data_IF_651033751119
#
_entry.id   IF_651033751119
#
_cell.length_a   1.000
_cell.length_b   1.000
_cell.length_c   1.000
_cell.angle_alpha   90.00
_cell.angle_beta   90.00
_cell.angle_gamma   90.00
#
_symmetry.space_group_name_H-M   'P 1'
#
loop_
_entity.id
_entity.type
_entity.pdbx_description
1 polymer ?
#
# COMPACT_ATOMS: atom_id res chain seq x y z
N UNK A 1 -43.81 -65.01 -12.42
CA UNK A 1 -43.80 -63.21 -13.06
C UNK A 1 -42.76 -63.32 -12.99
N UNK A 2 -42.03 -62.88 -13.46
CA UNK A 2 -39.82 -62.71 -14.01
C UNK A 2 -39.67 -61.30 -13.32
N UNK A 3 -38.97 -60.97 -12.22
CA UNK A 3 -38.30 -59.89 -12.04
C UNK A 3 -37.30 -59.25 -12.97
N UNK A 4 -37.40 -58.19 -13.39
CA UNK A 4 -36.92 -57.38 -14.08
C UNK A 4 -35.76 -56.61 -13.69
N UNK A 5 -34.63 -57.22 -13.63
CA UNK A 5 -33.45 -56.83 -12.74
C UNK A 5 -33.14 -54.91 -13.21
N UNK A 6 -33.50 -54.13 -12.38
CA UNK A 6 -33.55 -52.77 -12.70
C UNK A 6 -31.87 -52.40 -12.69
N UNK A 7 -31.53 -52.16 -13.73
CA UNK A 7 -30.08 -51.88 -14.29
C UNK A 7 -29.49 -50.16 -13.21
N UNK A 8 -29.36 -50.33 -12.59
CA UNK A 8 -29.03 -49.06 -11.82
C UNK A 8 -27.72 -47.72 -12.37
N UNK A 9 -26.97 -48.13 -13.62
CA UNK A 9 -26.18 -47.74 -14.15
C UNK A 9 -26.79 -46.06 -14.49
N UNK A 10 -28.09 -45.87 -15.19
CA UNK A 10 -28.44 -44.55 -15.88
C UNK A 10 -28.34 -43.80 -14.44
N UNK A 11 -28.45 -44.12 -13.58
CA UNK A 11 -28.45 -43.67 -11.79
C UNK A 11 -26.99 -42.82 -11.53
N UNK A 12 -26.18 -43.98 -12.14
CA UNK A 12 -24.98 -43.57 -11.32
C UNK A 12 -24.32 -42.40 -12.53
N UNK A 13 -24.39 -42.42 -13.79
CA UNK A 13 -24.00 -41.61 -14.35
C UNK A 13 -24.87 -40.42 -14.25
N UNK A 14 -25.96 -40.17 -13.96
CA UNK A 14 -26.36 -39.19 -13.44
C UNK A 14 -26.21 -38.43 -11.93
N UNK A 15 -25.72 -39.60 -10.94
CA UNK A 15 -25.28 -38.77 -9.44
C UNK A 15 -23.98 -38.10 -10.10
N UNK A 16 -23.08 -38.68 -10.42
CA UNK A 16 -22.03 -38.02 -10.92
C UNK A 16 -21.64 -36.48 -11.58
N UNK A 17 -22.94 -36.81 -12.95
CA UNK A 17 -22.92 -35.19 -13.70
C UNK A 17 -23.19 -34.49 -12.16
N UNK A 18 -24.02 -34.55 -11.34
CA UNK A 18 -25.17 -33.91 -10.50
C UNK A 18 -23.65 -33.25 -9.67
N UNK A 19 -22.93 -34.63 -8.85
CA UNK A 19 -21.69 -34.24 -8.02
C UNK A 19 -20.70 -33.20 -9.06
N UNK A 20 -19.97 -33.32 -10.01
CA UNK A 20 -19.82 -32.14 -11.14
C UNK A 20 -20.10 -30.85 -10.75
N UNK A 21 -21.44 -30.87 -11.21
CA UNK A 21 -22.22 -29.72 -11.02
C UNK A 21 -21.97 -28.69 -9.68
N UNK A 22 -22.12 -29.88 -8.94
CA UNK A 22 -21.98 -29.01 -7.00
C UNK A 22 -20.62 -28.73 -6.79
N UNK A 23 -19.28 -29.29 -7.41
CA UNK A 23 -17.89 -28.96 -7.54
C UNK A 23 -17.57 -27.95 -8.35
N UNK A 24 -18.34 -27.75 -9.59
CA UNK A 24 -18.08 -25.93 -10.48
C UNK A 24 -18.43 -25.39 -9.67
N UNK A 25 -19.67 -25.14 -8.77
CA UNK A 25 -20.37 -24.35 -7.86
C UNK A 25 -19.64 -23.71 -6.90
N UNK A 26 -18.81 -25.43 -6.08
CA UNK A 26 -18.11 -24.79 -4.98
C UNK A 26 -16.92 -23.77 -5.47
N UNK A 27 -16.60 -24.69 -6.55
CA UNK A 27 -15.08 -23.91 -7.40
C UNK A 27 -15.76 -22.19 -7.61
N UNK A 28 -16.55 -22.15 -8.57
CA UNK A 28 -17.06 -20.67 -8.68
C UNK A 28 -17.01 -19.90 -7.32
N UNK A 29 -17.77 -20.19 -6.62
CA UNK A 29 -18.32 -19.83 -5.05
C UNK A 29 -16.54 -19.74 -4.08
N UNK A 30 -15.69 -20.32 -4.15
CA UNK A 30 -14.01 -20.37 -3.62
C UNK A 30 -13.27 -19.36 -4.39
N UNK A 31 -13.24 -19.45 -5.91
CA UNK A 31 -12.92 -18.33 -6.52
C UNK A 31 -13.51 -17.10 -6.27
N UNK A 32 -14.62 -16.81 -6.29
CA UNK A 32 -15.36 -15.46 -6.02
C UNK A 32 -15.37 -15.00 -4.46
N UNK A 33 -14.92 -16.37 -3.65
CA UNK A 33 -14.66 -15.45 -2.35
C UNK A 33 -12.94 -15.20 -2.10
N UNK A 34 -12.57 -15.77 -2.73
CA UNK A 34 -11.07 -15.47 -2.94
C UNK A 34 -10.78 -14.92 -4.00
N UNK A 35 -11.67 -13.96 -4.53
CA UNK A 35 -11.12 -12.55 -4.98
C UNK A 35 -10.32 -11.72 -3.74
N UNK A 36 -9.43 -12.15 -4.21
CA UNK A 36 -8.28 -11.25 -3.21
C UNK A 36 -8.49 -9.77 -3.02
N UNK A 37 -9.78 -9.63 -2.17
CA UNK A 37 -9.57 -8.16 -1.46
C UNK A 37 -9.04 -7.55 -0.49
N UNK A 38 -7.73 -7.97 -0.87
CA UNK A 38 -6.45 -6.85 -0.01
C UNK A 38 -6.35 -6.01 -0.63
N UNK A 39 -6.70 -5.20 -1.65
CA UNK A 39 -6.17 -4.18 -2.70
C UNK A 39 -6.94 -2.93 -2.04
N UNK A 40 -7.14 -2.24 -0.66
CA UNK A 40 -7.39 -1.04 -0.53
C UNK A 40 -5.56 -0.40 0.00
N UNK A 41 -5.50 -0.19 -1.65
CA UNK A 41 -4.67 0.85 -1.81
C UNK A 41 -5.11 2.40 -1.86
N UNK A 42 -4.48 3.20 -0.42
CA UNK A 42 -4.41 3.85 -0.03
C UNK A 42 -6.05 4.13 -0.06
N UNK A 43 -6.63 3.27 0.68
CA UNK A 43 -8.08 3.18 1.12
C UNK A 43 -9.67 3.50 0.37
N UNK A 44 -9.07 3.44 -1.69
CA UNK A 44 -9.59 3.42 -2.24
C UNK A 44 -10.40 2.05 -3.02
N UNK A 45 -11.58 1.72 -2.69
CA UNK A 45 -11.95 0.63 -3.19
C UNK A 45 -11.87 0.78 -5.31
N UNK A 46 -10.65 -0.66 -5.12
CA UNK A 46 -10.75 -1.18 -6.87
C UNK A 46 -10.93 -0.30 -7.94
N UNK A 47 -12.85 -0.52 -7.68
CA UNK A 47 -12.98 -0.08 -8.85
C UNK A 47 -13.51 1.62 -9.40
N UNK A 48 -13.70 2.17 -7.78
CA UNK A 48 -13.46 3.94 -7.77
C UNK A 48 -11.89 3.89 -8.09
N UNK A 49 -10.52 3.46 -7.88
CA UNK A 49 -9.70 3.43 -8.75
C UNK A 49 -9.34 3.02 -9.93
N UNK A 50 -9.81 2.52 -10.58
CA UNK A 50 -10.04 1.76 -11.84
C UNK A 50 -10.40 3.19 -12.77
N UNK A 51 -11.61 3.77 -12.06
CA UNK A 51 -12.24 5.08 -12.70
C UNK A 51 -11.70 6.23 -13.20
N UNK A 52 -10.88 6.07 -11.90
CA UNK A 52 -10.26 7.47 -11.26
C UNK A 52 -8.49 7.47 -11.55
N UNK A 53 -8.01 6.57 -11.69
CA UNK A 53 -6.43 6.08 -12.04
C UNK A 53 -5.80 7.03 -12.62
N UNK A 54 -6.42 7.28 -13.89
CA UNK A 54 -5.78 8.55 -15.15
C UNK A 54 -5.58 9.61 -14.56
N UNK A 55 -6.83 10.18 -13.46
CA UNK A 55 -7.28 11.43 -12.96
C UNK A 55 -5.71 11.60 -11.60
N UNK A 56 -6.20 10.78 -11.49
CA UNK A 56 -5.09 10.50 -9.94
C UNK A 56 -3.59 10.67 -10.18
N UNK A 57 -3.27 9.73 -11.34
CA UNK A 57 -1.68 9.54 -11.87
C UNK A 57 -1.09 10.91 -12.47
N UNK A 58 -2.46 11.76 -13.37
CA UNK A 58 -2.14 13.04 -13.76
C UNK A 58 -1.38 13.96 -12.54
N UNK A 59 -2.41 13.74 -11.80
CA UNK A 59 -2.23 14.76 -10.04
C UNK A 59 -0.68 14.20 -9.56
N UNK A 60 -0.34 13.31 -9.65
CA UNK A 60 0.93 12.53 -9.30
C UNK A 60 1.67 13.07 -10.14
N UNK A 61 1.74 12.63 -11.41
CA UNK A 61 2.83 13.13 -12.43
C UNK A 61 2.97 14.85 -12.16
N UNK A 62 2.12 15.74 -12.06
CA UNK A 62 2.40 16.99 -11.97
C UNK A 62 2.83 17.58 -10.67
N UNK A 63 2.40 16.88 -9.56
CA UNK A 63 3.22 17.16 -8.34
C UNK A 63 4.73 16.62 -8.28
N UNK A 64 5.04 15.27 -8.91
CA UNK A 64 6.35 14.64 -9.50
C UNK A 64 7.07 15.54 -9.99
N UNK A 65 6.64 16.61 -10.83
CA UNK A 65 7.21 17.50 -11.84
C UNK A 65 7.53 19.00 -11.22
N UNK A 66 7.02 19.02 -10.06
CA UNK A 66 7.07 19.98 -9.10
C UNK A 66 8.77 19.66 -8.12
N UNK A 67 8.09 18.65 -7.64
CA UNK A 67 9.23 18.27 -6.27
C UNK A 67 9.67 16.92 -6.50
N UNK A 68 10.84 16.86 -5.74
CA UNK A 68 11.28 14.99 -5.58
C UNK A 68 10.80 14.70 -4.05
N UNK A 69 9.84 13.86 -3.68
CA UNK A 69 9.81 13.13 -2.45
C UNK A 69 10.69 12.31 -2.30
N UNK A 70 12.11 12.56 -0.37
CA UNK A 70 12.39 12.00 -0.13
C UNK A 70 12.22 11.21 1.37
N UNK A 71 12.52 10.46 1.85
CA UNK A 71 12.57 9.50 2.75
C UNK A 71 14.12 9.35 3.73
N UNK A 72 13.85 9.63 4.79
CA UNK A 72 15.11 8.77 5.83
C UNK A 72 14.55 8.19 7.33
N UNK A 73 14.85 7.12 7.51
CA UNK A 73 14.39 6.58 8.59
C UNK A 73 15.76 6.65 9.77
N UNK A 74 16.77 7.82 9.38
CA UNK A 74 17.94 7.81 10.27
C UNK A 74 18.18 9.29 10.83
N UNK A 75 17.20 9.83 9.72
CA UNK A 75 17.02 11.39 9.75
C UNK A 75 18.65 12.62 8.85
N UNK A 76 19.51 11.44 8.09
CA UNK A 76 19.95 12.05 7.08
C UNK A 76 19.29 12.53 5.66
N UNK A 77 19.53 13.73 5.40
CA UNK A 77 19.21 14.10 3.94
C UNK A 77 19.79 13.61 2.75
N UNK A 78 21.13 13.52 3.13
CA UNK A 78 22.17 13.08 1.66
C UNK A 78 21.80 12.17 1.54
N UNK A 79 21.30 11.10 2.59
CA UNK A 79 21.27 9.63 2.02
C UNK A 79 19.81 9.57 2.01
N UNK A 80 19.16 10.56 2.23
CA UNK A 80 17.48 10.03 1.84
C UNK A 80 17.35 9.65 0.62
N UNK A 81 16.60 8.17 0.70
CA UNK A 81 16.01 7.69 -0.40
C UNK A 81 14.71 8.56 -1.39
N UNK A 82 15.01 8.95 -2.29
CA UNK A 82 14.09 9.34 -3.75
C UNK A 82 12.59 8.04 -3.71
N UNK A 83 11.78 8.30 -3.46
CA UNK A 83 10.95 7.90 -3.12
C UNK A 83 10.01 8.31 -4.68
N UNK A 84 9.39 6.98 -5.00
CA UNK A 84 8.57 6.59 -6.63
C UNK A 84 7.30 6.51 -5.92
N UNK A 85 6.59 7.24 -7.33
CA UNK A 85 5.32 7.04 -7.68
C UNK A 85 4.63 5.75 -7.05
N UNK A 86 3.77 5.09 -6.13
CA UNK A 86 3.43 4.17 -6.25
C UNK A 86 2.73 3.23 -7.00
N UNK A 87 2.25 3.76 -7.83
CA UNK A 87 1.81 2.83 -9.48
C UNK A 87 2.89 2.12 -9.81
N UNK A 88 3.38 2.43 -9.48
CA UNK A 88 4.99 1.60 -10.41
C UNK A 88 5.10 0.54 -8.99
N UNK A 89 5.03 -0.51 -9.18
CA UNK A 89 5.05 -2.22 -8.00
C UNK A 89 6.62 -2.18 -7.63
N UNK A 90 6.66 -1.86 -6.43
CA UNK A 90 8.06 -2.05 -5.88
C UNK A 90 7.91 -3.22 -5.03
N UNK A 91 8.50 -4.58 -5.76
CA UNK A 91 8.17 -5.80 -4.81
C UNK A 91 9.12 -5.64 -3.24
N UNK A 92 8.26 -6.64 -2.28
CA UNK A 92 9.02 -6.59 -1.14
C UNK A 92 10.55 -6.80 -1.08
N UNK A 93 11.08 -6.00 -0.84
CA UNK A 93 12.32 -6.58 -1.13
C UNK A 93 12.82 -8.07 -0.25
N UNK A 94 13.79 -8.96 -0.90
CA UNK A 94 13.93 -10.28 -0.32
C UNK A 94 15.06 -10.11 0.91
N UNK A 95 16.04 -8.92 1.03
CA UNK A 95 17.15 -9.06 1.99
C UNK A 95 16.35 -8.43 2.89
N UNK A 96 16.77 -8.32 4.01
CA UNK A 96 16.73 -7.27 5.16
C UNK A 96 17.75 -5.87 5.25
N UNK A 97 16.98 -4.38 5.35
CA UNK A 97 18.07 -3.53 4.74
C UNK A 97 19.11 -3.25 6.08
N UNK A 98 19.85 -2.92 5.36
CA UNK A 98 21.20 -2.75 6.20
C UNK A 98 20.83 -1.76 7.33
N UNK A 99 20.77 -0.09 6.52
CA UNK A 99 20.50 1.12 7.00
C UNK A 99 18.79 1.60 6.62
N UNK A 100 18.98 2.62 5.82
CA UNK A 100 17.88 3.34 5.07
C UNK A 100 16.57 1.85 5.33
N UNK A 101 15.46 2.74 5.44
CA UNK A 101 14.64 1.48 5.50
C UNK A 101 14.48 0.59 6.97
N UNK A 102 15.79 0.30 7.44
CA UNK A 102 15.93 -0.49 8.84
C UNK A 102 15.00 0.15 10.20
N UNK A 103 14.30 -0.38 10.76
CA UNK A 103 13.49 0.45 12.03
C UNK A 103 14.48 -0.50 13.12
N UNK A 104 14.84 -0.04 13.96
CA UNK A 104 14.73 -0.35 15.38
C UNK A 104 13.44 -0.76 16.34
N UNK A 105 13.37 -1.54 17.42
CA UNK A 105 12.35 -2.23 18.47
C UNK A 105 11.36 -0.39 18.83
N UNK A 106 12.42 0.17 18.90
CA UNK A 106 11.80 1.39 19.62
C UNK A 106 12.05 2.77 19.27
N UNK A 107 11.48 4.06 19.33
CA UNK A 107 12.45 5.50 19.45
C UNK A 107 12.48 5.28 18.05
N UNK A 108 11.98 4.99 17.05
CA UNK A 108 11.49 5.40 15.49
C UNK A 108 11.80 6.40 15.31
N UNK A 109 12.24 7.26 14.09
CA UNK A 109 12.05 8.45 13.53
C UNK A 109 11.88 8.72 12.03
N UNK A 110 10.74 9.00 11.27
CA UNK A 110 11.03 8.59 9.99
C UNK A 110 10.58 10.36 9.51
N UNK A 111 11.74 10.89 8.54
CA UNK A 111 11.73 11.93 7.92
C UNK A 111 11.51 12.33 6.60
N UNK A 112 10.50 12.90 6.01
CA UNK A 112 10.50 13.15 4.68
C UNK A 112 10.24 14.70 4.29
N UNK A 113 11.91 14.37 3.39
CA UNK A 113 12.32 16.05 2.65
C UNK A 113 11.11 15.93 0.98
N UNK A 114 10.64 17.41 0.75
CA UNK A 114 10.13 17.60 -0.29
C UNK A 114 10.62 18.87 -0.92
N UNK A 115 11.07 18.32 -1.60
CA UNK A 115 12.46 19.17 -2.79
C UNK A 115 11.79 19.76 -3.86
N UNK A 116 12.08 21.09 -4.01
CA UNK A 116 11.58 21.44 -5.20
C UNK A 116 12.83 21.35 -6.33
N UNK A 117 12.13 20.84 -7.36
CA UNK A 117 13.35 21.04 -8.70
C UNK A 117 13.57 21.98 -9.16
N UNK A 118 14.83 22.16 -9.54
CA UNK A 118 15.24 23.22 -9.77
C UNK A 118 15.02 23.69 -11.45
N UNK A 119 14.54 22.39 -12.38
CA UNK A 119 14.53 23.03 -13.23
C UNK A 119 12.84 23.51 -13.59
N UNK A 120 12.05 22.97 -12.44
CA UNK A 120 10.96 23.44 -12.55
C UNK A 120 10.23 24.82 -13.22
N UNK A 121 10.85 25.40 -14.50
CA UNK A 121 9.92 26.45 -14.83
C UNK A 121 8.30 26.64 -14.56
N UNK A 122 8.19 25.64 -14.26
CA UNK A 122 6.64 25.80 -13.96
C UNK A 122 6.04 26.90 -13.04
N UNK A 123 5.20 28.09 -13.09
CA UNK A 123 4.73 28.80 -12.42
C UNK A 123 3.55 28.30 -11.40
N UNK A 124 3.26 27.39 -11.89
CA UNK A 124 2.10 26.59 -10.67
C UNK A 124 2.90 26.06 -9.72
N UNK A 125 2.47 26.96 -8.69
CA UNK A 125 3.01 26.70 -7.09
C UNK A 125 1.86 25.96 -6.47
N UNK A 126 1.93 24.90 -5.81
CA UNK A 126 1.50 23.35 -4.99
C UNK A 126 1.92 23.37 -3.43
N UNK A 127 1.45 24.48 -2.56
CA UNK A 127 2.26 24.31 -1.24
C UNK A 127 1.58 23.19 -0.69
N UNK A 128 2.38 22.69 0.43
CA UNK A 128 1.68 21.43 0.99
C UNK A 128 1.37 21.72 2.32
N UNK A 129 0.48 21.53 2.23
CA UNK A 129 -0.81 21.76 3.83
C UNK A 129 -0.20 20.64 4.72
N UNK A 130 -0.45 19.26 4.07
CA UNK A 130 -0.20 18.00 5.44
C UNK A 130 0.64 17.11 4.61
N UNK A 131 1.11 16.19 5.49
CA UNK A 131 1.71 14.88 4.93
C UNK A 131 1.21 14.06 6.88
N UNK A 132 0.44 12.67 5.96
CA UNK A 132 0.24 11.66 6.79
C UNK A 132 1.04 10.35 6.64
N UNK A 133 1.40 9.78 7.11
CA UNK A 133 1.70 8.08 7.56
C UNK A 133 1.17 7.34 8.03
N UNK A 134 0.84 6.49 7.51
CA UNK A 134 0.33 4.94 7.50
C UNK A 134 0.95 3.60 7.39
N UNK A 135 1.32 3.30 8.48
CA UNK A 135 2.17 1.36 8.08
C UNK A 135 1.20 0.54 7.47
N UNK A 136 1.25 0.03 6.95
CA UNK A 136 0.30 -1.38 6.31
C UNK A 136 1.26 -2.62 6.39
N UNK A 137 0.71 -3.67 7.25
CA UNK A 137 1.26 -4.82 6.87
C UNK A 137 0.13 -5.89 6.49
N UNK A 138 0.87 -7.01 5.71
CA UNK A 138 0.11 -8.01 4.97
C UNK A 138 0.70 -9.16 6.73
N UNK A 139 -0.72 -9.36 6.76
CA UNK A 139 -0.60 -10.41 7.51
C UNK A 139 -0.54 -11.56 6.97
N UNK A 140 0.25 -12.50 7.13
CA UNK A 140 0.22 -13.75 6.77
C UNK A 140 -0.63 -15.12 7.57
N UNK A 141 -2.22 -14.66 7.29
CA UNK A 141 -3.09 -15.53 7.97
C UNK A 141 -3.99 -14.78 7.93
N UNK A 142 -4.28 -13.69 8.37
CA UNK A 142 -5.56 -12.99 8.32
C UNK A 142 -5.88 -12.26 7.00
N UNK A 143 -7.02 -12.20 6.39
CA UNK A 143 -7.71 -11.59 5.27
C UNK A 143 -7.84 -9.37 5.40
N UNK A 144 -7.53 -9.21 6.68
CA UNK A 144 -7.78 -8.06 6.92
C UNK A 144 -6.33 -7.32 7.24
N UNK A 145 -5.80 -6.29 6.49
CA UNK A 145 -4.64 -5.71 6.33
C UNK A 145 -4.59 -4.90 8.02
N UNK A 146 -3.72 -5.16 8.63
CA UNK A 146 -3.80 -4.04 10.06
C UNK A 146 -2.47 -2.70 9.56
N UNK A 147 -3.28 -1.58 9.63
CA UNK A 147 -3.22 -0.10 9.58
C UNK A 147 -2.33 0.20 10.68
N UNK A 148 -1.42 0.67 11.15
CA UNK A 148 -1.33 2.26 11.82
C UNK A 148 -0.72 3.49 11.49
N UNK A 149 -1.46 4.06 11.48
CA UNK A 149 -1.44 5.84 11.25
C UNK A 149 -0.25 6.22 12.17
N UNK A 150 0.31 6.70 11.81
CA UNK A 150 1.51 7.94 12.83
C UNK A 150 1.67 9.12 12.12
N UNK A 151 1.15 10.53 13.06
CA UNK A 151 1.11 11.39 12.95
C UNK A 151 2.16 12.27 12.22
N UNK A 152 2.42 13.05 11.29
CA UNK A 152 3.87 13.68 10.91
C UNK A 152 3.65 14.64 10.96
N UNK A 153 4.40 15.81 11.77
CA UNK A 153 4.43 17.51 12.05
C UNK A 153 5.82 18.06 11.09
N UNK A 154 5.62 18.96 11.35
CA UNK A 154 6.22 19.87 9.99
C UNK A 154 6.88 20.39 11.34
N UNK A 155 8.68 19.88 10.79
CA UNK A 155 9.99 20.96 11.53
C UNK A 155 10.28 21.78 10.51
N UNK A 156 10.39 21.60 9.45
CA UNK A 156 11.18 22.57 8.59
C UNK A 156 10.09 23.09 7.48
N UNK A 157 10.42 24.08 6.55
CA UNK A 157 9.67 24.19 5.16
C UNK A 157 9.90 23.12 4.48
N UNK A 158 9.12 22.29 4.02
CA UNK A 158 8.92 21.18 3.28
C UNK A 158 9.65 20.03 3.88
N UNK A 159 9.79 19.87 5.53
CA UNK A 159 10.31 18.73 6.01
C UNK A 159 8.87 18.71 7.04
N UNK A 160 8.52 17.54 7.48
CA UNK A 160 8.05 16.61 7.47
C UNK A 160 8.64 15.46 8.67
N UNK A 161 8.26 15.35 10.04
CA UNK A 161 8.90 14.08 10.65
C UNK A 161 8.24 13.49 11.98
N UNK A 162 7.69 12.10 11.60
CA UNK A 162 7.03 11.67 12.65
C UNK A 162 7.95 12.19 13.99
N UNK A 163 6.94 11.79 15.50
CA UNK A 163 7.12 11.35 17.11
C UNK A 163 8.47 10.07 16.62
N UNK A 164 8.94 9.91 17.91
CA UNK A 164 9.22 8.79 18.11
C UNK A 164 7.96 7.73 18.56
N UNK A 165 8.41 6.40 17.72
CA UNK A 165 6.87 5.28 17.11
C UNK A 165 7.96 4.28 17.78
N UNK A 166 7.17 3.18 17.87
CA UNK A 166 7.31 2.00 17.45
C UNK A 166 6.54 0.89 17.06
N UNK A 167 7.05 0.06 15.77
CA UNK A 167 5.78 -0.80 15.31
C UNK A 167 5.72 -2.48 16.15
N UNK A 168 4.65 -2.84 16.18
CA UNK A 168 4.71 -3.78 16.92
C UNK A 168 4.83 -5.35 17.31
N UNK A 169 5.28 -5.83 15.38
CA UNK A 169 5.85 -7.17 15.22
C UNK A 169 7.26 -6.69 14.32
N UNK A 170 8.23 -7.72 14.11
CA UNK A 170 8.95 -7.98 13.17
C UNK A 170 8.59 -8.35 11.86
N UNK A 171 9.19 -7.35 10.96
CA UNK A 171 8.95 -7.90 9.58
C UNK A 171 8.87 -6.95 8.96
N UNK A 172 8.10 -6.92 7.28
CA UNK A 172 8.18 -5.70 6.35
C UNK A 172 6.75 -5.07 6.64
N UNK A 173 6.61 -3.60 6.17
CA UNK A 173 5.77 -2.69 6.33
C UNK A 173 6.00 -2.00 5.40
N UNK A 174 4.86 -1.49 4.60
CA UNK A 174 4.89 -0.74 3.49
C UNK A 174 3.88 0.30 4.84
N UNK A 175 5.41 1.22 4.88
CA UNK A 175 5.40 2.48 5.16
C UNK A 175 4.60 3.84 3.86
N UNK A 176 2.95 4.25 4.07
CA UNK A 176 2.35 5.00 2.86
C UNK A 176 2.24 6.37 3.62
N UNK A 177 3.22 7.29 2.71
CA UNK A 177 2.53 8.62 2.97
C UNK A 177 1.76 9.21 1.99
N UNK A 178 0.58 9.80 2.73
CA UNK A 178 -0.18 11.12 1.76
C UNK A 178 -0.17 12.29 2.24
N UNK A 179 0.35 12.71 1.18
CA UNK A 179 0.78 14.36 0.93
C UNK A 179 -0.42 15.13 0.26
N UNK A 180 -1.21 16.16 1.14
CA UNK A 180 -2.04 17.27 0.67
C UNK A 180 -1.38 18.01 0.36
N UNK A 181 -1.34 18.47 -1.14
CA UNK A 181 -0.79 19.27 -1.59
C UNK A 181 -2.45 20.14 -2.17
N UNK A 182 -2.00 21.91 -2.21
CA UNK A 182 -3.24 22.80 -2.48
C UNK A 182 -3.06 22.93 -3.81
N UNK A 183 -3.78 23.15 -5.18
CA UNK A 183 -3.39 23.39 -6.59
C UNK A 183 -3.66 24.72 -6.01
N UNK A 184 -2.72 26.10 -5.97
CA UNK A 184 -3.02 27.08 -5.90
C UNK A 184 -3.72 28.23 -7.57
N UNK A 185 -4.09 27.35 -8.40
CA UNK A 185 -5.48 27.66 -9.56
C UNK A 185 -6.60 27.62 -9.30
N UNK A 186 -7.25 26.78 -8.25
CA UNK A 186 -8.42 25.58 -8.11
C UNK A 186 -8.80 25.93 -6.68
N UNK A 187 -7.55 26.42 -5.73
CA UNK A 187 -7.99 26.21 -3.91
C UNK A 187 -8.30 25.14 -4.00
N UNK A 188 -8.04 24.01 -4.41
CA UNK A 188 -8.50 21.98 -4.20
C UNK A 188 -7.19 21.42 -3.68
N UNK A 189 -7.27 20.97 -2.29
CA UNK A 189 -6.41 19.79 -1.90
C UNK A 189 -6.36 18.86 -3.37
N UNK A 190 -4.86 18.25 -3.25
CA UNK A 190 -4.63 17.21 -4.29
C UNK A 190 -4.14 16.24 -3.35
N UNK A 191 -4.17 15.03 -3.06
CA UNK A 191 -3.63 14.14 -2.58
C UNK A 191 -2.80 13.32 -3.23
N UNK A 192 -1.34 13.19 -3.09
CA UNK A 192 -0.30 12.13 -3.51
C UNK A 192 -0.16 11.41 -3.03
N UNK A 193 0.42 10.70 -3.12
CA UNK A 193 0.65 9.26 -2.67
C UNK A 193 2.12 8.55 -3.21
N UNK A 194 2.78 8.07 -1.95
CA UNK A 194 4.35 7.62 -1.88
C UNK A 194 4.32 5.96 -0.89
N UNK A 195 4.85 5.32 -1.33
CA UNK A 195 5.14 4.66 -0.30
C UNK A 195 6.90 4.17 -0.16
N UNK A 196 7.64 3.55 0.95
CA UNK A 196 8.57 2.67 0.87
C UNK A 196 8.20 1.72 1.65
N UNK A 197 9.21 0.64 0.93
CA UNK A 197 9.48 -0.50 2.66
C UNK A 197 10.34 0.09 3.84
N UNK A 198 9.80 -1.20 4.58
CA UNK A 198 11.07 -0.82 5.54
C UNK A 198 10.81 -1.58 6.74
N UNK A 199 11.67 -2.43 7.15
CA UNK A 199 11.63 -3.89 8.02
C UNK A 199 12.11 -3.66 9.74
N UNK A 200 10.87 -3.71 10.25
CA UNK A 200 11.08 -3.83 11.42
C UNK A 200 12.05 -4.59 12.34
N UNK A 201 13.03 -4.17 13.02
CA UNK A 201 13.61 -5.57 13.88
C UNK A 201 13.09 -5.30 15.36
N UNK A 202 12.53 -6.45 15.60
CA UNK A 202 12.51 -6.36 17.24
C UNK A 202 13.84 -7.03 17.80
N UNK A 203 14.13 -6.26 19.29
CA UNK A 203 15.21 -6.64 19.79
C UNK A 203 14.58 -8.26 20.64
N UNK A 204 15.55 -9.22 19.95
CA UNK A 204 15.64 -10.53 20.87
C UNK A 204 15.82 -10.60 22.16
N UNK A 205 14.36 -10.25 23.06
CA UNK A 205 15.00 -10.30 24.77
C UNK A 205 14.95 -11.83 24.97
N UNK A 206 16.44 -11.59 25.05
CA UNK A 206 17.29 -12.43 25.66
C UNK A 206 17.49 -11.86 27.26
#
# INVERSE_FOLDING_TARGET
MTEKKRTLWPLGILLVIALGIVLIVISIRISSKQSIDTDRTFNLKRIELDEKINAIMQQQNAFESLYNVRISTIGDRMNAVIMKNPYYVTPVPRDTPEKEGLLQSKDNVITIYVEKKKDSNNIQDMPIESVGLEFVRLDQGEKEVSVLTIPMEKSEENTYSTKTFSLPMQGYYQARFKINAKNATQDKEIPVYFYHWVFNKQDSHL
#
